data_IF_043562811191
#
_entry.id   IF_043562811191
#
_cell.length_a   1.000
_cell.length_b   1.000
_cell.length_c   1.000
_cell.angle_alpha   90.00
_cell.angle_beta   90.00
_cell.angle_gamma   90.00
#
_symmetry.space_group_name_H-M   'P 1'
#
loop_
_entity.id
_entity.type
_entity.pdbx_description
1 polymer ?
#
# COMPACT_ATOMS: atom_id res chain seq x y z
N UNK A 1 26.90 4.01 -4.02
CA UNK A 1 25.27 4.14 -4.15
C UNK A 1 25.03 5.49 -3.59
N UNK A 2 24.18 6.40 -4.88
CA UNK A 2 23.84 8.17 -4.55
C UNK A 2 23.13 8.02 -3.55
N UNK A 3 23.32 8.56 -2.49
CA UNK A 3 22.51 9.17 -1.45
C UNK A 3 21.14 9.69 -2.02
N UNK A 4 19.70 8.97 -1.85
CA UNK A 4 18.47 9.55 -2.42
C UNK A 4 17.59 9.91 -1.22
N UNK A 5 17.18 10.70 -1.19
CA UNK A 5 15.76 11.81 -0.55
C UNK A 5 14.34 11.72 -1.11
N UNK A 6 13.50 11.66 -0.12
CA UNK A 6 12.52 11.93 -0.61
C UNK A 6 12.36 13.41 -0.12
N UNK A 7 12.14 14.55 -0.61
CA UNK A 7 12.38 16.14 -0.96
C UNK A 7 10.86 16.58 -0.42
N UNK A 8 9.79 15.79 -0.59
CA UNK A 8 8.01 16.43 -1.00
C UNK A 8 7.56 15.51 -1.24
N UNK A 9 6.84 15.60 -0.31
CA UNK A 9 5.41 14.31 -0.29
C UNK A 9 4.01 14.38 -0.41
N UNK A 10 3.01 14.01 -0.81
CA UNK A 10 2.03 14.99 -0.26
C UNK A 10 0.64 13.62 -1.15
N UNK A 11 -0.32 13.75 -0.26
CA UNK A 11 -1.56 12.71 -0.89
C UNK A 11 -3.00 13.74 -0.43
N UNK A 12 -4.23 13.16 -1.49
CA UNK A 12 -5.19 13.26 -1.13
C UNK A 12 -6.28 13.21 -0.50
N UNK A 13 -7.35 13.61 0.25
CA UNK A 13 -7.77 12.44 1.16
C UNK A 13 -8.13 11.72 0.17
N UNK A 14 -7.85 10.29 0.57
CA UNK A 14 -8.39 9.33 -0.15
C UNK A 14 -10.31 8.85 0.48
N UNK A 15 -11.04 8.34 -0.53
CA UNK A 15 -12.23 8.49 -0.49
C UNK A 15 -13.25 8.99 -1.77
N UNK A 16 -14.48 9.30 -1.54
CA UNK A 16 -15.51 9.30 -2.82
C UNK A 16 -15.17 10.91 -2.91
N UNK A 17 -15.20 11.01 -4.24
CA UNK A 17 -14.82 12.47 -4.57
C UNK A 17 -15.81 12.29 -6.62
N UNK A 18 -17.14 12.19 -6.42
CA UNK A 18 -17.79 12.16 -7.31
C UNK A 18 -17.66 13.50 -7.91
N UNK A 19 -17.43 14.56 -7.56
CA UNK A 19 -17.22 16.03 -8.08
C UNK A 19 -15.87 16.54 -8.79
N UNK A 20 -15.21 15.44 -8.48
CA UNK A 20 -13.66 15.66 -8.49
C UNK A 20 -13.07 14.97 -9.62
N UNK A 21 -12.61 14.97 -10.75
CA UNK A 21 -11.97 13.99 -11.89
C UNK A 21 -10.57 14.06 -11.62
N UNK A 22 -10.43 12.95 -12.16
CA UNK A 22 -8.90 12.20 -11.89
C UNK A 22 -7.63 13.41 -11.91
N UNK A 23 -7.92 14.52 -13.52
CA UNK A 23 -7.01 15.31 -13.25
C UNK A 23 -6.92 16.40 -11.86
N UNK A 24 -8.16 16.68 -11.33
CA UNK A 24 -8.13 17.38 -10.22
C UNK A 24 -7.93 16.73 -8.82
N UNK A 25 -7.64 15.47 -8.90
CA UNK A 25 -6.70 14.50 -7.85
C UNK A 25 -5.78 14.96 -7.94
N UNK A 26 -4.71 14.23 -8.84
CA UNK A 26 -3.35 14.26 -9.13
C UNK A 26 -2.84 15.60 -9.23
N UNK A 27 -3.63 16.90 -9.65
CA UNK A 27 -2.93 18.16 -9.33
C UNK A 27 -3.13 18.63 -7.97
N UNK A 28 -3.94 18.19 -6.91
CA UNK A 28 -3.68 18.51 -5.76
C UNK A 28 -2.14 18.18 -4.92
N UNK A 29 -2.17 16.34 -5.26
CA UNK A 29 -1.20 15.97 -4.76
C UNK A 29 0.25 16.46 -5.50
N UNK A 30 0.14 16.59 -6.66
CA UNK A 30 1.47 17.39 -7.37
C UNK A 30 1.85 18.44 -6.27
N UNK A 31 0.76 19.44 -6.64
CA UNK A 31 1.48 20.49 -6.14
C UNK A 31 1.26 20.91 -4.89
N UNK A 32 0.77 19.75 -3.99
CA UNK A 32 1.28 19.82 -2.73
C UNK A 32 2.69 19.36 -2.35
N UNK A 33 3.13 18.22 -3.41
CA UNK A 33 4.55 18.12 -3.10
C UNK A 33 5.49 18.78 -3.59
N UNK A 34 5.42 19.56 -4.51
CA UNK A 34 5.96 20.38 -5.06
C UNK A 34 6.10 21.09 -4.00
N UNK A 35 5.20 21.69 -3.37
CA UNK A 35 5.29 22.84 -2.12
C UNK A 35 5.77 22.13 -1.01
N UNK A 36 5.80 21.26 -1.08
CA UNK A 36 6.44 20.54 0.37
C UNK A 36 8.61 19.96 0.11
N UNK A 37 8.63 20.21 -0.92
CA UNK A 37 9.35 19.82 -1.53
C UNK A 37 9.96 21.70 -1.76
N UNK A 38 9.61 22.69 -1.75
CA UNK A 38 9.87 24.09 -1.68
C UNK A 38 10.75 23.82 -4.06
N UNK A 39 10.30 23.02 -4.70
CA UNK A 39 10.26 23.09 -5.57
C UNK A 39 9.14 23.42 -7.07
N UNK A 40 9.10 23.39 -8.15
CA UNK A 40 8.27 23.65 -9.23
C UNK A 40 8.64 22.89 -10.44
N UNK A 41 7.63 22.54 -11.13
CA UNK A 41 7.36 21.31 -12.03
C UNK A 41 8.22 21.43 -13.27
N UNK A 42 9.18 22.31 -13.15
CA UNK A 42 10.29 22.81 -14.21
C UNK A 42 11.60 22.22 -13.60
N UNK A 43 11.42 21.76 -12.11
CA UNK A 43 12.91 21.50 -11.51
C UNK A 43 12.58 19.70 -11.74
N UNK A 44 12.17 19.13 -12.15
CA UNK A 44 11.55 17.60 -12.43
C UNK A 44 12.67 17.34 -13.81
N UNK A 45 13.33 16.54 -13.90
CA UNK A 45 13.99 15.94 -14.94
C UNK A 45 13.31 14.77 -15.05
N UNK A 46 12.23 13.69 -14.87
CA UNK A 46 11.39 12.57 -15.24
C UNK A 46 10.65 12.48 -14.53
N UNK A 47 9.40 12.06 -14.54
CA UNK A 47 7.77 11.53 -13.83
C UNK A 47 7.75 10.30 -14.62
N UNK A 48 6.93 9.30 -13.33
CA UNK A 48 6.37 8.35 -13.13
C UNK A 48 5.38 8.31 -12.80
N UNK A 49 4.19 7.41 -13.43
CA UNK A 49 2.90 7.81 -13.46
C UNK A 49 2.16 6.28 -12.90
N UNK A 50 1.68 6.24 -11.98
CA UNK A 50 0.77 5.11 -11.67
C UNK A 50 -0.56 5.25 -11.19
N UNK A 51 -1.24 4.32 -12.79
CA UNK A 51 -3.18 4.71 -12.57
C UNK A 51 -3.36 3.17 -13.05
N UNK A 52 -4.00 2.19 -12.80
CA UNK A 52 -4.20 0.58 -12.89
C UNK A 52 -5.91 0.84 -13.68
N UNK A 53 -6.71 1.71 -12.96
CA UNK A 53 -7.87 1.94 -13.85
C UNK A 53 -8.13 2.90 -15.14
N UNK A 54 -7.50 3.59 -15.46
CA UNK A 54 -7.89 4.19 -15.89
C UNK A 54 -8.28 3.99 -17.73
N UNK A 55 -7.87 2.29 -18.16
CA UNK A 55 -8.60 1.99 -19.62
C UNK A 55 -9.71 1.43 -19.49
N UNK A 56 -9.87 0.75 -18.03
CA UNK A 56 -11.14 0.09 -17.84
C UNK A 56 -12.63 1.19 -17.65
N UNK A 57 -11.97 1.64 -16.67
CA UNK A 57 -13.20 3.01 -16.14
C UNK A 57 -12.92 4.07 -16.57
N UNK A 58 -12.11 4.90 -17.41
CA UNK A 58 -12.39 6.25 -17.95
C UNK A 58 -12.04 5.91 -19.27
N UNK A 59 -12.14 4.44 -20.38
CA UNK A 59 -11.42 4.65 -21.46
C UNK A 59 -10.01 4.83 -21.74
N UNK A 60 -9.14 5.45 -21.08
CA UNK A 60 -7.94 5.77 -21.44
C UNK A 60 -6.62 4.57 -21.07
N UNK A 61 -7.07 4.08 -22.72
CA UNK A 61 -5.99 3.01 -22.54
C UNK A 61 -4.33 2.60 -22.40
N UNK A 62 -3.86 4.28 -23.20
CA UNK A 62 -2.96 4.36 -23.60
C UNK A 62 -2.49 5.81 -23.11
N UNK A 63 -1.16 6.05 -22.81
CA UNK A 63 -0.54 7.17 -22.07
C UNK A 63 -1.50 7.87 -21.05
N UNK A 64 -1.88 7.61 -20.32
CA UNK A 64 -2.54 8.20 -19.52
C UNK A 64 -1.46 9.33 -18.19
N UNK A 65 -0.65 8.61 -18.09
CA UNK A 65 0.60 10.00 -17.77
C UNK A 65 0.57 11.26 -18.39
N UNK A 66 0.78 10.83 -19.31
CA UNK A 66 1.21 12.10 -20.45
C UNK A 66 -0.05 13.32 -20.26
N UNK A 67 -1.49 11.57 -20.17
CA UNK A 67 -2.51 13.22 -20.73
C UNK A 67 -2.84 13.39 -19.26
N UNK A 68 -2.71 13.34 -18.23
CA UNK A 68 -2.38 13.73 -16.71
C UNK A 68 -1.31 14.40 -16.48
N UNK A 69 -0.40 14.29 -16.77
CA UNK A 69 0.29 15.13 -16.77
C UNK A 69 0.45 16.94 -17.41
N UNK A 70 -0.17 16.36 -18.77
CA UNK A 70 -0.13 17.71 -19.87
C UNK A 70 -1.13 18.86 -19.09
N UNK A 71 -2.43 18.15 -18.10
CA UNK A 71 -3.26 18.99 -17.51
C UNK A 71 -3.12 19.29 -16.08
N UNK A 72 -1.67 19.18 -15.82
CA UNK A 72 -1.35 19.77 -14.35
C UNK A 72 0.30 20.21 -14.47
N UNK A 73 0.16 20.58 -15.96
CA UNK A 73 1.95 21.11 -15.89
C UNK A 73 3.12 21.06 -15.80
N UNK A 74 3.08 19.42 -16.11
CA UNK A 74 4.20 18.54 -16.20
C UNK A 74 4.25 18.27 -17.55
N UNK A 75 5.92 18.71 -18.12
CA UNK A 75 5.42 18.86 -19.43
C UNK A 75 7.21 18.90 -20.32
N UNK A 76 7.29 18.74 -21.24
CA UNK A 76 9.10 18.44 -22.06
C UNK A 76 10.04 17.35 -21.14
N UNK A 77 9.61 16.70 -20.42
CA UNK A 77 10.62 15.58 -19.38
C UNK A 77 9.54 14.26 -19.70
N UNK A 78 10.63 13.30 -19.69
CA UNK A 78 10.31 11.78 -20.15
C UNK A 78 8.88 11.00 -19.07
N UNK A 79 8.30 10.89 -19.31
CA UNK A 79 7.04 10.09 -18.43
C UNK A 79 6.85 8.55 -18.61
N UNK A 80 6.79 8.33 -17.43
CA UNK A 80 7.08 6.42 -18.08
C UNK A 80 5.24 5.82 -17.00
N UNK A 81 4.42 5.41 -17.69
CA UNK A 81 3.23 4.98 -17.35
C UNK A 81 3.45 3.41 -16.45
N UNK A 82 2.90 3.02 -15.42
CA UNK A 82 3.57 1.88 -14.19
C UNK A 82 2.52 1.65 -13.73
N UNK A 83 2.82 0.18 -14.09
CA UNK A 83 1.41 -0.91 -13.87
C UNK A 83 2.05 -2.22 -13.02
N UNK A 84 1.60 -2.76 -11.95
CA UNK A 84 2.41 -3.77 -11.21
C UNK A 84 0.92 -4.02 -9.99
N UNK A 85 -0.05 -3.84 -10.77
CA UNK A 85 -1.63 -3.84 -9.51
C UNK A 85 -1.47 -2.62 -8.41
N UNK A 86 -2.13 -3.16 -7.20
CA UNK A 86 -1.96 -2.41 -5.81
C UNK A 86 -0.43 -1.87 -5.54
N UNK A 87 0.61 -2.59 -6.14
CA UNK A 87 2.20 -2.37 -6.00
C UNK A 87 2.53 -1.15 -7.12
N UNK A 88 1.93 -0.59 -8.16
CA UNK A 88 2.47 0.37 -8.76
C UNK A 88 2.92 1.62 -8.56
N UNK A 89 2.32 1.91 -7.72
CA UNK A 89 2.66 3.63 -6.58
C UNK A 89 4.44 3.35 -6.36
N UNK A 90 4.62 2.24 -5.63
CA UNK A 90 5.30 1.90 -4.68
C UNK A 90 6.69 1.38 -6.32
N UNK A 91 6.08 0.83 -7.31
CA UNK A 91 7.10 0.90 -8.29
C UNK A 91 7.45 1.93 -8.77
N UNK A 92 6.24 2.77 -9.18
CA UNK A 92 6.68 4.26 -9.82
C UNK A 92 8.01 4.71 -8.43
N UNK A 93 7.71 4.89 -7.30
CA UNK A 93 8.75 5.09 -6.68
C UNK A 93 10.28 4.35 -7.04
N UNK A 94 9.94 3.30 -6.45
CA UNK A 94 11.31 2.57 -7.07
C UNK A 94 12.01 2.60 -8.33
N UNK A 95 11.41 3.14 -9.33
CA UNK A 95 11.67 3.53 -10.74
C UNK A 95 12.63 5.09 -10.72
N UNK A 96 11.99 5.49 -9.67
CA UNK A 96 12.38 7.35 -9.89
C UNK A 96 13.42 6.80 -8.82
N UNK A 97 13.72 6.07 -8.11
CA UNK A 97 15.19 6.14 -6.85
C UNK A 97 16.21 5.57 -7.89
N UNK A 98 15.63 4.36 -8.95
CA UNK A 98 16.60 3.64 -9.86
C UNK A 98 16.67 4.98 -10.91
N UNK A 99 16.52 6.13 -11.22
CA UNK A 99 16.54 6.91 -12.33
C UNK A 99 17.77 7.80 -11.65
N UNK A 100 17.73 8.66 -10.22
CA UNK A 100 18.27 8.96 -9.53
C UNK A 100 19.80 8.38 -9.38
N UNK A 101 19.91 7.41 -9.40
CA UNK A 101 21.20 6.44 -9.07
C UNK A 101 21.83 6.17 -10.25
N UNK A 102 21.07 6.16 -11.40
CA UNK A 102 21.64 6.00 -12.70
C UNK A 102 22.35 7.17 -13.48
N UNK A 103 21.76 8.52 -12.20
CA UNK A 103 22.43 10.09 -12.63
C UNK A 103 21.63 10.37 -13.56
N UNK A 104 20.69 10.10 -14.24
CA UNK A 104 19.44 10.28 -15.61
C UNK A 104 19.22 11.92 -14.65
N UNK A 105 18.78 12.15 -14.18
CA UNK A 105 18.29 13.38 -13.53
C UNK A 105 18.98 13.30 -12.03
N UNK A 106 18.52 14.29 -11.10
CA UNK A 106 18.98 14.88 -9.75
C UNK A 106 17.32 14.66 -8.99
N UNK A 107 16.55 15.11 -9.83
CA UNK A 107 14.65 15.47 -9.13
C UNK A 107 13.99 14.55 -9.89
N UNK A 108 12.89 13.94 -9.63
CA UNK A 108 12.19 12.80 -10.24
C UNK A 108 10.73 13.14 -9.27
N UNK A 109 9.76 12.82 -10.18
CA UNK A 109 8.64 12.35 -9.44
C UNK A 109 8.04 11.22 -9.76
N UNK A 110 7.18 10.44 -8.57
CA UNK A 110 6.42 9.55 -8.48
C UNK A 110 5.40 9.72 -8.20
N UNK A 111 3.76 9.58 -9.16
CA UNK A 111 2.47 10.26 -8.86
C UNK A 111 1.36 9.26 -9.15
N UNK A 112 1.02 8.75 -7.97
CA UNK A 112 -0.11 7.58 -8.35
C UNK A 112 -1.68 8.24 -8.30
N UNK A 113 -2.31 8.08 -9.25
CA UNK A 113 -3.95 8.34 -8.90
C UNK A 113 -5.12 7.74 -9.81
N UNK A 114 -6.29 7.38 -8.78
CA UNK A 114 -7.27 6.62 -9.06
C UNK A 114 -8.56 7.16 -9.04
N UNK A 115 -9.23 6.96 -10.11
CA UNK A 115 -10.87 7.63 -9.76
C UNK A 115 -11.50 5.88 -10.00
N UNK A 116 -12.23 5.09 -8.68
CA UNK A 116 -12.41 3.70 -8.82
C UNK A 116 -13.98 4.54 -8.40
N UNK A 117 -14.36 5.13 -7.86
CA UNK A 117 -15.62 5.33 -7.25
C UNK A 117 -17.23 5.98 -8.25
N UNK A 118 -17.68 4.89 -9.38
CA UNK A 118 -17.98 4.76 -10.61
C UNK A 118 -19.60 4.77 -10.06
N UNK A 119 -20.35 4.72 -10.75
CA UNK A 119 -21.99 4.27 -10.50
C UNK A 119 -21.87 3.10 -10.80
N UNK A 120 -21.58 2.91 -11.59
CA UNK A 120 -21.59 1.07 -11.77
C UNK A 120 -20.50 0.11 -11.30
N UNK A 121 -21.51 -0.32 -10.26
CA UNK A 121 -20.54 -1.08 -9.31
C UNK A 121 -19.98 -2.28 -10.13
N UNK A 122 -20.61 -3.19 -11.09
CA UNK A 122 -20.64 -4.14 -11.58
C UNK A 122 -19.20 -4.20 -12.11
N UNK A 123 -19.11 -2.94 -12.94
CA UNK A 123 -17.36 -2.18 -13.63
C UNK A 123 -16.76 -2.12 -12.56
N UNK A 124 -16.65 -1.36 -11.37
CA UNK A 124 -15.85 -0.89 -10.84
C UNK A 124 -15.32 -2.77 -9.84
N UNK A 125 -16.07 -3.65 -9.74
CA UNK A 125 -15.57 -4.79 -8.94
C UNK A 125 -14.50 -5.66 -10.17
N UNK A 126 -15.15 -5.09 -11.66
CA UNK A 126 -14.44 -5.75 -12.64
C UNK A 126 -12.79 -5.49 -12.65
N UNK A 127 -12.46 -4.05 -12.14
CA UNK A 127 -10.84 -3.92 -11.75
C UNK A 127 -10.29 -5.10 -11.54
N UNK A 128 -10.75 -6.05 -10.38
CA UNK A 128 -10.25 -6.61 -10.04
C UNK A 128 -9.93 -8.36 -11.28
N UNK A 129 -10.55 -8.46 -11.57
CA UNK A 129 -10.61 -9.63 -12.76
C UNK A 129 -9.52 -9.38 -13.53
N UNK A 130 -8.45 -8.31 -13.96
CA UNK A 130 -7.31 -8.21 -14.13
C UNK A 130 -5.86 -8.41 -13.38
N UNK A 131 -6.21 -8.66 -12.11
CA UNK A 131 -5.22 -8.70 -10.91
C UNK A 131 -4.64 -9.99 -11.27
N UNK A 132 -4.46 -10.81 -11.75
CA UNK A 132 -4.05 -12.41 -12.09
C UNK A 132 -4.06 -12.46 -13.35
N UNK A 133 -3.38 -14.22 -13.96
CA UNK A 133 -3.85 -14.41 -15.09
C UNK A 133 -5.31 -14.58 -15.71
N UNK A 134 -5.65 -13.82 -16.53
CA UNK A 134 -7.15 -13.82 -16.95
C UNK A 134 -7.39 -15.26 -18.08
N UNK A 135 -6.36 -15.51 -18.37
CA UNK A 135 -6.72 -17.17 -19.33
C UNK A 135 -6.88 -18.27 -18.43
N UNK A 136 -6.56 -18.07 -17.13
CA UNK A 136 -6.53 -19.22 -16.22
C UNK A 136 -7.47 -18.68 -14.87
N UNK A 137 -8.43 -17.68 -14.69
CA UNK A 137 -8.53 -17.04 -13.63
C UNK A 137 -9.49 -17.79 -13.00
N UNK A 138 -10.76 -18.80 -13.53
CA UNK A 138 -11.67 -20.00 -12.45
C UNK A 138 -10.62 -20.68 -11.96
N UNK A 139 -9.36 -21.17 -12.81
CA UNK A 139 -8.90 -22.74 -12.44
C UNK A 139 -7.74 -22.08 -11.36
N UNK A 140 -7.50 -20.60 -11.22
CA UNK A 140 -6.72 -20.19 -10.39
C UNK A 140 -7.33 -19.57 -9.05
N UNK A 141 -8.63 -19.38 -9.16
CA UNK A 141 -9.13 -19.04 -8.32
C UNK A 141 -9.49 -19.87 -7.34
N UNK A 142 -10.31 -20.93 -7.89
CA UNK A 142 -10.76 -22.10 -7.67
C UNK A 142 -9.39 -23.21 -6.46
N UNK A 143 -8.11 -23.19 -7.23
CA UNK A 143 -6.84 -23.68 -6.67
C UNK A 143 -6.41 -22.80 -5.00
N UNK A 144 -6.79 -21.21 -5.36
CA UNK A 144 -6.42 -20.05 -3.86
C UNK A 144 -7.42 -20.65 -3.02
N UNK A 145 -8.76 -20.74 -3.29
CA UNK A 145 -10.11 -21.18 -2.55
C UNK A 145 -9.83 -22.30 -1.55
N UNK A 146 -9.35 -23.21 -2.53
CA UNK A 146 -8.66 -24.87 -1.92
C UNK A 146 -8.29 -24.84 -0.95
N UNK A 147 -7.22 -23.76 -0.78
CA UNK A 147 -5.92 -23.58 0.32
C UNK A 147 -7.61 -23.28 1.84
N UNK A 148 -8.46 -22.97 1.45
CA UNK A 148 -9.41 -22.91 2.75
C UNK A 148 -10.19 -23.81 3.13
N UNK A 149 -9.80 -24.61 2.63
CA UNK A 149 -10.66 -26.29 2.93
C UNK A 149 -10.05 -26.80 4.15
N UNK A 150 -10.98 -27.29 4.96
CA UNK A 150 -11.25 -28.08 6.11
C UNK A 150 -11.43 -26.99 7.36
N UNK A 151 -11.70 -26.08 7.29
CA UNK A 151 -12.52 -25.28 7.87
C UNK A 151 -13.94 -24.90 7.52
N UNK A 152 -14.77 -25.21 8.14
CA UNK A 152 -16.46 -25.10 7.86
C UNK A 152 -16.75 -23.39 8.02
N UNK A 153 -17.40 -22.75 7.19
CA UNK A 153 -17.71 -21.47 7.34
C UNK A 153 -19.30 -21.60 7.86
N UNK A 154 -19.14 -20.70 9.55
CA UNK A 154 -20.89 -20.80 9.95
C UNK A 154 -21.97 -20.41 9.34
N UNK A 155 -23.06 -21.20 9.56
CA UNK A 155 -24.46 -20.48 8.78
C UNK A 155 -24.14 -19.17 8.59
N UNK A 156 -25.06 -18.25 7.55
CA UNK A 156 -25.03 -16.71 8.11
C UNK A 156 -23.72 -16.20 7.56
N UNK A 157 -23.10 -16.79 7.24
CA UNK A 157 -21.43 -15.79 7.32
C UNK A 157 -20.91 -15.67 5.87
N UNK A 158 -21.68 -15.57 4.80
CA UNK A 158 -21.27 -15.50 3.21
C UNK A 158 -22.76 -14.25 3.52
N UNK A 159 -21.97 -13.43 2.21
CA UNK A 159 -23.25 -12.04 1.46
C UNK A 159 -23.58 -12.29 0.68
N UNK A 160 -24.94 -11.93 0.84
CA UNK A 160 -25.83 -11.84 0.00
C UNK A 160 -25.82 -10.84 -1.52
N UNK A 161 -24.48 -10.33 -1.27
CA UNK A 161 -24.03 -8.84 -2.45
C UNK A 161 -23.08 -9.56 -2.61
N UNK A 162 -22.81 -9.58 -4.06
CA UNK A 162 -21.29 -9.86 -5.32
C UNK A 162 -20.25 -9.36 -4.48
N UNK A 163 -19.42 -9.33 -4.68
CA UNK A 163 -17.90 -9.35 -4.42
C UNK A 163 -17.14 -9.91 -4.82
N UNK A 164 -15.51 -9.05 -4.62
CA UNK A 164 -14.34 -9.79 -5.79
C UNK A 164 -13.99 -10.71 -5.45
N UNK A 165 -13.52 -11.76 -6.26
CA UNK A 165 -12.76 -12.89 -6.25
C UNK A 165 -12.21 -12.79 -5.53
N UNK A 166 -11.05 -11.69 -5.42
CA UNK A 166 -10.20 -11.76 -4.38
C UNK A 166 -10.33 -11.61 -3.03
N UNK A 167 -11.47 -11.10 -2.24
CA UNK A 167 -11.95 -11.56 -0.93
C UNK A 167 -12.22 -12.58 -0.94
N UNK A 168 -12.96 -13.94 -1.76
CA UNK A 168 -13.08 -15.37 -1.56
C UNK A 168 -11.05 -15.87 -1.33
N UNK A 169 -10.63 -15.38 -2.01
CA UNK A 169 -9.44 -15.52 -1.73
C UNK A 169 -8.66 -15.22 -0.33
N UNK A 170 -9.12 -14.30 -0.29
CA UNK A 170 -8.29 -13.67 1.31
C UNK A 170 -9.02 -14.16 2.19
N UNK A 171 -9.84 -14.43 2.59
CA UNK A 171 -10.88 -15.74 3.24
C UNK A 171 -10.61 -16.79 3.05
N UNK A 172 -10.19 -17.59 1.82
CA UNK A 172 -9.80 -18.77 2.06
C UNK A 172 -7.92 -18.83 2.74
N UNK A 173 -7.48 -17.63 2.34
CA UNK A 173 -5.84 -17.66 2.93
C UNK A 173 -5.95 -17.46 5.17
N UNK A 174 -7.03 -16.69 5.26
CA UNK A 174 -6.92 -16.87 6.79
C UNK A 174 -7.73 -18.38 7.08
N UNK A 175 -8.67 -18.71 6.44
CA UNK A 175 -8.79 -20.63 6.82
C UNK A 175 -7.67 -21.36 6.77
N UNK A 176 -6.93 -20.76 5.61
CA UNK A 176 -5.72 -21.99 5.73
C UNK A 176 -4.82 -21.41 6.96
N UNK A 177 -4.63 -20.16 7.73
CA UNK A 177 -4.06 -19.48 8.53
C UNK A 177 -4.41 -20.47 9.92
N UNK A 178 -5.91 -20.18 9.64
CA UNK A 178 -6.52 -20.61 11.36
C UNK A 178 -6.22 -21.76 10.95
N UNK A 179 -6.48 -22.60 10.11
CA UNK A 179 -5.74 -24.03 10.18
C UNK A 179 -4.52 -24.69 10.73
N UNK A 180 -3.67 -23.76 9.98
CA UNK A 180 -2.57 -24.12 10.25
C UNK A 180 -1.47 -23.80 11.64
N UNK A 181 -2.30 -22.20 11.91
CA UNK A 181 -1.68 -21.43 13.02
C UNK A 181 -2.18 -21.53 13.88
N UNK A 182 -3.51 -21.57 14.52
CA UNK A 182 -4.65 -21.31 14.85
C UNK A 182 -5.16 -19.74 15.14
N UNK A 183 -4.62 -19.09 14.23
CA UNK A 183 -5.27 -17.95 13.59
C UNK A 183 -7.09 -18.09 14.01
N UNK A 184 -7.52 -16.81 14.97
CA UNK A 184 -9.03 -16.66 14.89
C UNK A 184 -9.54 -15.82 14.27
N UNK A 185 -10.83 -16.12 13.73
CA UNK A 185 -11.46 -14.29 13.55
C UNK A 185 -11.07 -12.96 14.65
N UNK A 186 -11.65 -13.76 15.78
CA UNK A 186 -11.22 -12.54 16.57
C UNK A 186 -9.63 -11.48 17.04
N UNK A 187 -8.76 -12.43 16.07
CA UNK A 187 -7.69 -11.92 16.26
C UNK A 187 -7.49 -10.84 14.61
N UNK A 188 -8.02 -11.23 13.34
CA UNK A 188 -8.75 -10.58 12.44
C UNK A 188 -9.49 -9.32 13.01
N UNK A 189 -10.25 -9.34 13.99
CA UNK A 189 -10.84 -8.43 14.08
C UNK A 189 -10.13 -6.94 14.73
N UNK A 190 -9.11 -7.77 15.77
CA UNK A 190 -8.27 -6.74 16.79
C UNK A 190 -7.79 -6.10 15.66
N UNK A 191 -6.54 -7.06 14.66
CA UNK A 191 -6.09 -5.96 12.89
C UNK A 191 -7.05 -4.70 12.68
N UNK A 192 -8.27 -5.25 12.43
CA UNK A 192 -9.16 -3.92 11.58
C UNK A 192 -9.96 -2.91 12.96
N UNK A 193 -9.75 -2.95 14.04
CA UNK A 193 -10.54 -2.65 14.74
C UNK A 193 -9.11 -1.49 15.58
N UNK A 194 -8.20 -2.03 15.30
CA UNK A 194 -6.73 -1.17 15.67
C UNK A 194 -6.81 0.34 14.11
N UNK A 195 -6.69 -0.32 13.61
CA UNK A 195 -6.52 0.28 11.88
C UNK A 195 -7.71 1.18 12.24
N UNK A 196 -8.85 1.68 12.16
CA UNK A 196 -9.85 2.14 12.35
C UNK A 196 -10.00 3.10 13.82
N UNK A 197 -8.89 2.65 15.11
CA UNK A 197 -8.97 3.68 15.85
C UNK A 197 -7.07 4.80 15.08
N UNK A 198 -6.61 3.98 14.79
CA UNK A 198 -5.59 4.95 13.65
C UNK A 198 -5.95 5.82 13.29
N UNK A 199 -6.81 5.89 11.75
CA UNK A 199 -7.48 6.30 10.97
C UNK A 199 -8.49 7.33 11.73
N UNK A 200 -8.97 7.72 13.18
CA UNK A 200 -9.46 8.73 13.44
C UNK A 200 -8.77 9.94 13.71
N UNK A 201 -7.79 10.00 13.61
CA UNK A 201 -6.42 11.29 14.24
C UNK A 201 -5.69 11.16 12.75
N UNK A 202 -6.15 10.42 11.28
CA UNK A 202 -5.98 10.44 10.43
C UNK A 202 -6.65 11.60 9.06
N UNK A 203 -6.53 12.67 9.31
CA UNK A 203 -7.72 13.81 8.08
C UNK A 203 -7.45 13.18 6.79
N UNK A 204 -6.43 12.28 6.29
CA UNK A 204 -6.47 12.09 4.41
C UNK A 204 -6.69 10.50 5.01
N UNK A 205 -7.77 9.79 5.63
CA UNK A 205 -8.49 8.69 5.53
C UNK A 205 -9.28 8.84 5.31
N UNK A 206 -10.48 7.58 4.43
CA UNK A 206 -11.66 7.44 4.07
C UNK A 206 -12.92 7.44 5.25
N UNK A 207 -11.94 6.42 6.07
CA UNK A 207 -13.31 6.40 7.14
C UNK A 207 -12.22 6.66 8.69
N UNK A 208 -13.31 7.74 9.24
CA UNK A 208 -12.45 8.45 10.47
C UNK A 208 -13.43 7.88 11.83
N UNK A 209 -13.76 6.63 12.20
CA UNK A 209 -14.72 5.78 12.75
C UNK A 209 -14.68 4.94 13.14
N UNK A 210 -13.92 5.14 14.69
CA UNK A 210 -13.58 3.54 15.47
C UNK A 210 -14.43 2.67 15.53
N UNK A 211 -14.01 1.46 15.41
CA UNK A 211 -14.96 0.42 15.67
C UNK A 211 -14.29 -0.24 17.29
N UNK A 212 -14.51 -1.36 17.95
CA UNK A 212 -14.14 -2.33 19.03
C UNK A 212 -14.27 -3.75 18.54
N UNK A 213 -13.45 -4.62 18.56
CA UNK A 213 -13.30 -5.73 18.20
C UNK A 213 -15.11 -6.52 18.15
N UNK A 214 -15.56 -6.36 19.02
CA UNK A 214 -17.51 -6.91 18.83
C UNK A 214 -17.94 -6.00 17.85
N UNK A 215 -18.03 -4.76 17.39
CA UNK A 215 -18.57 -4.22 16.42
C UNK A 215 -17.89 -4.70 14.90
N UNK A 216 -16.60 -5.11 14.76
CA UNK A 216 -16.39 -5.70 13.88
C UNK A 216 -16.47 -6.88 13.50
N UNK A 217 -16.88 -8.06 14.39
CA UNK A 217 -17.11 -9.21 14.72
C UNK A 217 -18.69 -9.05 14.17
N UNK A 218 -19.16 -8.72 14.78
CA UNK A 218 -20.67 -8.57 14.36
C UNK A 218 -21.28 -7.28 12.83
N UNK A 219 -20.30 -7.30 12.57
CA UNK A 219 -20.81 -6.37 10.83
C UNK A 219 -21.06 -7.06 9.94
N UNK A 220 -21.93 -6.86 9.15
CA UNK A 220 -21.96 -7.54 7.73
C UNK A 220 -20.75 -8.77 7.11
N UNK A 221 -21.28 -9.79 6.80
CA UNK A 221 -20.08 -10.78 6.38
C UNK A 221 -20.04 -10.35 4.66
N UNK A 222 -18.98 -11.07 4.42
CA UNK A 222 -18.23 -10.88 3.17
C UNK A 222 -18.26 -12.53 2.52
N UNK A 223 -17.15 -13.09 3.29
CA UNK A 223 -17.53 -14.07 3.63
C UNK A 223 -16.29 -14.70 4.44
N UNK A 224 -16.45 -15.97 5.47
CA UNK A 224 -15.76 -15.98 6.57
C UNK A 224 -14.02 -16.47 6.16
N UNK A 225 -13.84 -15.82 7.02
CA UNK A 225 -13.81 -15.10 8.47
C UNK A 225 -14.02 -13.50 8.31
N UNK A 226 -14.32 -13.15 7.07
CA UNK A 226 -13.62 -12.07 6.85
C UNK A 226 -15.05 -11.00 7.07
N UNK A 227 -14.97 -10.01 7.75
CA UNK A 227 -16.84 -9.05 7.80
C UNK A 227 -16.40 -7.83 6.64
N UNK A 228 -17.42 -6.69 6.59
CA UNK A 228 -16.95 -5.92 5.84
C UNK A 228 -16.27 -4.64 6.29
N UNK A 229 -15.86 -4.57 7.70
CA UNK A 229 -14.44 -3.67 7.91
C UNK A 229 -13.44 -4.53 7.73
N UNK A 230 -13.16 -5.70 8.07
CA UNK A 230 -11.69 -5.88 7.41
C UNK A 230 -11.42 -6.02 6.31
N UNK A 231 -12.14 -4.91 5.33
CA UNK A 231 -11.60 -5.30 3.62
C UNK A 231 -11.55 -3.80 2.92
N UNK A 232 -10.60 -3.64 2.69
CA UNK A 232 -10.27 -2.35 1.97
C UNK A 232 -11.43 -1.87 1.38
N UNK A 233 -11.88 -0.56 1.05
CA UNK A 233 -12.89 -0.13 0.42
C UNK A 233 -12.39 0.38 -0.91
N UNK A 234 -13.40 0.29 -1.94
CA UNK A 234 -13.02 1.25 -3.56
C UNK A 234 -12.65 2.74 -2.76
N UNK A 235 -11.65 3.31 -3.26
CA UNK A 235 -11.23 4.87 -2.78
C UNK A 235 -10.59 5.43 -4.25
N UNK A 236 -10.87 6.75 -4.64
CA UNK A 236 -10.92 7.73 -5.35
C UNK A 236 -9.70 7.97 -4.51
N UNK A 237 -8.51 8.78 -5.17
CA UNK A 237 -7.10 9.52 -4.62
C UNK A 237 -6.46 9.50 -5.34
N UNK A 238 -4.81 10.25 -4.78
CA UNK A 238 -3.67 10.53 -5.39
C UNK A 238 -2.95 10.68 -4.42
N UNK A 239 -1.70 10.49 -4.58
CA UNK A 239 -0.23 10.46 -3.92
C UNK A 239 0.87 10.91 -4.86
N UNK A 240 1.77 11.77 -4.48
CA UNK A 240 2.99 12.25 -5.15
C UNK A 240 4.16 12.24 -4.20
N UNK A 241 4.82 12.02 -4.81
CA UNK A 241 6.22 12.16 -4.13
C UNK A 241 7.49 12.58 -4.91
N UNK A 242 8.34 13.92 -4.52
CA UNK A 242 9.07 14.30 -5.22
C UNK A 242 10.86 13.90 -4.88
N UNK A 243 11.46 13.02 -5.33
CA UNK A 243 12.86 12.73 -4.97
C UNK A 243 13.81 13.00 -5.28
N UNK A 244 15.02 13.07 -4.82
CA UNK A 244 15.75 13.98 -5.11
C UNK A 244 17.30 13.27 -4.54
N UNK A 245 18.40 14.19 -5.62
CA UNK A 245 19.65 13.16 -5.07
C UNK A 245 20.30 14.33 -4.29
N UNK A 246 21.26 14.29 -3.58
CA UNK A 246 21.72 15.63 -2.66
C UNK A 246 22.16 16.76 -3.20
N UNK A 247 22.68 16.67 -4.96
CA UNK A 247 22.71 17.48 -5.72
C UNK A 247 21.27 18.37 -6.40
N UNK A 248 20.37 17.31 -6.84
CA UNK A 248 19.30 17.74 -6.45
C UNK A 248 18.44 18.50 -5.29
N UNK A 249 18.51 18.36 -4.38
CA UNK A 249 18.43 18.82 -3.34
C UNK A 249 19.39 20.19 -3.17
N UNK A 250 20.28 20.49 -3.29
CA UNK A 250 21.01 21.82 -3.57
C UNK A 250 20.41 22.74 -4.21
N UNK A 251 19.91 21.89 -5.79
CA UNK A 251 19.71 23.09 -6.93
C UNK A 251 18.06 23.51 -6.20
N UNK A 252 17.41 22.52 -5.89
CA UNK A 252 15.84 23.16 -5.56
C UNK A 252 15.74 23.94 -4.13
N UNK A 253 16.82 23.78 -3.38
CA UNK A 253 16.52 24.87 -2.00
C UNK A 253 16.35 24.25 -1.34
N UNK A 254 16.04 22.76 -1.17
CA UNK A 254 15.00 22.40 -0.15
C UNK A 254 16.07 21.83 1.53
N UNK A 255 14.60 21.97 2.22
CA UNK A 255 15.36 22.11 3.84
C UNK A 255 15.87 20.81 3.96
N UNK A 256 16.94 20.24 3.79
CA UNK A 256 17.34 19.58 4.27
C UNK A 256 17.29 18.42 5.55
N UNK A 257 16.58 19.56 6.67
CA UNK A 257 16.39 18.72 7.90
C UNK A 257 15.13 17.92 8.00
N UNK A 258 14.25 18.39 6.79
CA UNK A 258 12.82 17.27 6.31
C UNK A 258 12.84 16.25 5.16
N UNK A 259 14.44 16.72 5.12
CA UNK A 259 14.09 15.77 3.57
C UNK A 259 14.82 13.97 4.46
N UNK A 260 14.11 13.22 3.98
CA UNK A 260 14.01 11.50 4.27
C UNK A 260 14.57 10.78 3.23
N UNK A 261 16.10 10.14 4.50
CA UNK A 261 16.41 9.12 3.38
C UNK A 261 15.96 8.02 2.73
N UNK A 262 16.05 7.36 1.69
CA UNK A 262 16.02 6.30 1.11
C UNK A 262 16.91 5.21 1.41
N UNK A 263 16.85 4.70 2.33
CA UNK A 263 17.82 3.79 2.91
C UNK A 263 17.89 2.28 2.03
N UNK A 264 16.74 1.67 1.53
CA UNK A 264 16.71 0.59 0.35
C UNK A 264 15.69 1.06 -0.37
N UNK A 265 15.25 0.48 -1.20
CA UNK A 265 14.45 0.38 -2.22
C UNK A 265 14.35 -1.06 -3.07
N UNK A 266 13.06 -1.92 -3.14
CA UNK A 266 13.68 -2.82 -3.66
C UNK A 266 12.01 -3.72 -4.58
N UNK A 267 12.25 -4.20 -5.18
CA UNK A 267 11.11 -4.57 -6.31
C UNK A 267 11.08 -6.39 -6.32
N UNK A 268 10.42 -6.84 -6.46
CA UNK A 268 10.53 -8.63 -6.33
C UNK A 268 9.04 -8.94 -7.17
N UNK A 269 9.23 -9.99 -8.62
CA UNK A 269 7.99 -10.68 -8.34
C UNK A 269 8.15 -12.07 -7.77
N UNK A 270 7.01 -12.39 -7.76
CA UNK A 270 6.57 -13.64 -7.61
C UNK A 270 7.64 -15.15 -7.56
N UNK A 271 7.35 -16.44 -6.84
CA UNK A 271 7.85 -17.36 -6.61
C UNK A 271 7.03 -18.53 -6.97
N UNK A 272 7.59 -19.40 -7.33
CA UNK A 272 6.91 -20.63 -7.77
C UNK A 272 6.82 -21.58 -6.35
N UNK A 273 6.99 -21.14 -5.18
CA UNK A 273 7.21 -21.63 -3.76
C UNK A 273 5.96 -22.06 -3.86
N UNK A 274 5.92 -23.59 -2.97
CA UNK A 274 4.78 -24.33 -2.28
C UNK A 274 4.30 -23.88 -1.01
N UNK A 275 3.22 -23.74 -0.31
CA UNK A 275 2.54 -23.09 1.16
C UNK A 275 3.66 -23.91 2.04
N UNK A 276 4.13 -24.56 2.47
CA UNK A 276 4.91 -25.53 3.18
C UNK A 276 6.06 -24.96 2.69
N UNK A 277 6.96 -23.89 2.18
CA UNK A 277 7.81 -23.17 2.14
C UNK A 277 7.95 -21.16 2.41
N UNK A 278 7.23 -21.20 3.17
CA UNK A 278 6.64 -19.61 3.75
C UNK A 278 8.42 -19.04 3.64
N UNK A 279 9.46 -19.45 4.02
CA UNK A 279 10.40 -18.67 3.31
C UNK A 279 11.38 -18.58 2.24
N UNK A 280 10.16 -18.57 0.86
CA UNK A 280 10.21 -18.00 -0.12
C UNK A 280 9.23 -17.67 -0.55
N UNK A 281 8.50 -17.04 0.53
CA UNK A 281 7.68 -15.80 -0.33
C UNK A 281 8.19 -14.33 -0.24
N UNK A 282 7.55 -13.77 -1.82
CA UNK A 282 8.18 -12.96 -2.43
C UNK A 282 8.32 -11.64 -1.08
N UNK A 283 7.59 -11.52 -0.46
CA UNK A 283 7.50 -10.46 0.61
C UNK A 283 8.42 -10.50 1.18
N UNK A 284 8.98 -11.48 2.26
CA UNK A 284 9.85 -12.29 3.18
C UNK A 284 10.97 -11.82 2.07
N UNK A 285 11.52 -12.29 1.03
CA UNK A 285 12.79 -12.25 0.29
C UNK A 285 12.65 -10.93 -0.06
N UNK A 286 11.66 -9.89 -0.50
CA UNK A 286 12.24 -8.70 -0.68
C UNK A 286 12.45 -8.11 0.51
N UNK A 287 11.74 -8.03 1.64
CA UNK A 287 12.17 -7.48 2.77
C UNK A 287 13.99 -7.87 3.38
N UNK A 288 13.72 -9.39 3.21
CA UNK A 288 15.56 -9.78 3.83
C UNK A 288 16.72 -8.32 2.63
N UNK A 289 16.39 -8.63 1.60
CA UNK A 289 17.21 -7.43 0.25
C UNK A 289 17.15 -6.20 1.05
N UNK A 290 15.72 -5.98 1.42
CA UNK A 290 15.86 -4.29 1.83
C UNK A 290 16.66 -4.18 3.06
N UNK A 291 16.47 -5.17 3.98
CA UNK A 291 17.28 -5.14 5.03
C UNK A 291 19.06 -5.02 4.96
N UNK A 292 19.44 -6.13 3.97
CA UNK A 292 20.49 -6.46 3.51
C UNK A 292 20.70 -4.41 3.28
N UNK A 293 20.08 -4.31 2.16
CA UNK A 293 21.05 -3.03 1.27
C UNK A 293 20.87 -1.78 2.71
N UNK A 294 19.71 -1.48 3.42
CA UNK A 294 20.06 -0.91 4.78
C UNK A 294 20.89 -0.69 5.54
N UNK A 295 21.52 -2.28 5.91
CA UNK A 295 22.39 -2.73 6.94
C UNK A 295 21.72 -2.38 8.19
N UNK A 296 20.18 -2.66 8.31
CA UNK A 296 19.34 -2.77 9.28
C UNK A 296 18.53 -4.30 9.41
N UNK A 297 17.64 -4.24 10.60
CA UNK A 297 16.99 -5.67 10.60
C UNK A 297 15.46 -5.35 10.67
N UNK A 298 14.36 -6.46 11.19
CA UNK A 298 13.27 -5.80 11.84
C UNK A 298 13.27 -5.68 13.02
N UNK A 299 14.35 -5.64 13.82
CA UNK A 299 14.01 -5.05 15.05
C UNK A 299 14.66 -3.34 14.97
N UNK A 300 15.27 -3.07 14.10
CA UNK A 300 15.24 -1.30 13.96
C UNK A 300 14.22 -0.80 13.47
N UNK A 301 12.80 -1.19 12.91
CA UNK A 301 12.10 -1.15 12.63
C UNK A 301 11.10 -0.14 13.34
N UNK A 302 11.34 1.24 13.86
CA UNK A 302 9.86 1.60 14.31
C UNK A 302 8.53 1.81 14.00
N UNK A 303 8.79 1.91 12.54
CA UNK A 303 7.03 2.35 12.26
C UNK A 303 6.83 1.33 10.87
N UNK A 304 5.98 0.92 10.52
CA UNK A 304 5.53 0.34 9.49
C UNK A 304 4.34 0.33 8.76
N UNK A 305 4.34 0.37 6.97
CA UNK A 305 3.14 0.16 6.59
C UNK A 305 3.06 -1.44 5.72
N UNK A 306 2.11 -2.07 5.60
CA UNK A 306 1.86 -2.98 5.09
C UNK A 306 0.64 -3.02 4.16
N UNK A 307 0.49 -3.87 3.19
CA UNK A 307 -0.34 -4.14 1.81
C UNK A 307 -1.70 -4.99 2.62
N UNK A 308 -2.42 -4.26 3.49
CA UNK A 308 -3.86 -4.55 3.93
C UNK A 308 -4.78 -4.12 3.29
N UNK A 309 -5.42 -5.04 2.01
CA UNK A 309 -6.29 -5.55 1.79
C UNK A 309 -7.62 -6.38 1.78
N UNK A 310 -7.14 -6.93 3.53
CA UNK A 310 -7.80 -7.36 4.02
C UNK A 310 -7.17 -7.39 5.27
N UNK A 311 -7.82 -7.93 6.53
CA UNK A 311 -6.95 -7.74 8.04
C UNK A 311 -6.23 -8.90 8.06
N UNK A 312 -6.13 -10.16 6.47
CA UNK A 312 -5.15 -11.12 6.82
C UNK A 312 -3.71 -10.14 6.34
N UNK A 313 -4.12 -9.75 5.28
CA UNK A 313 -2.56 -8.96 4.89
C UNK A 313 -2.07 -8.67 6.04
N UNK A 314 -2.26 -7.35 6.80
CA UNK A 314 -1.52 -7.26 8.20
C UNK A 314 -0.78 -8.51 8.66
N UNK A 315 -1.16 -9.37 8.77
CA UNK A 315 -0.94 -10.95 9.86
C UNK A 315 0.27 -10.97 8.99
N UNK A 316 -0.27 -11.91 7.92
CA UNK A 316 0.81 -11.87 6.65
C UNK A 316 2.09 -11.58 6.60
N UNK A 317 1.70 -10.14 6.07
CA UNK A 317 2.84 -9.08 6.00
C UNK A 317 3.78 -9.06 7.75
N UNK A 318 3.25 -8.82 8.73
CA UNK A 318 4.23 -8.86 9.94
C UNK A 318 4.99 -10.00 10.25
N UNK A 319 4.28 -11.08 9.55
CA UNK A 319 5.29 -12.52 9.81
C UNK A 319 6.33 -12.57 8.58
N UNK A 320 6.06 -12.05 7.43
CA UNK A 320 7.12 -11.75 6.13
C UNK A 320 8.09 -11.14 6.01
N UNK A 321 7.67 -9.31 6.63
CA UNK A 321 8.74 -8.60 7.24
C UNK A 321 9.68 -9.27 8.61
N UNK A 322 9.27 -9.68 9.04
CA UNK A 322 10.01 -10.89 10.19
C UNK A 322 9.90 -10.10 11.67
N UNK A 323 8.76 -9.29 11.56
CA UNK A 323 8.47 -8.50 12.98
C UNK A 323 8.29 -9.57 13.95
N UNK A 324 7.31 -10.20 13.21
CA UNK A 324 7.03 -11.71 14.22
C UNK A 324 7.23 -13.25 13.83
N UNK A 325 7.01 -13.56 14.48
CA UNK A 325 7.75 -15.55 13.85
C UNK A 325 6.28 -15.77 13.40
N UNK A 326 6.69 -17.13 12.59
CA UNK A 326 4.98 -17.32 11.54
C UNK A 326 4.16 -17.48 12.43
N UNK A 327 2.48 -17.41 12.26
CA UNK A 327 1.92 -17.88 13.09
C UNK A 327 1.47 -16.79 14.52
N UNK A 328 2.81 -15.65 14.72
CA UNK A 328 2.64 -14.69 15.70
C UNK A 328 1.82 -13.48 15.09
N UNK A 329 1.50 -13.52 14.19
CA UNK A 329 1.30 -12.05 13.83
C UNK A 329 -0.95 -11.94 14.42
N UNK A 330 -1.66 -12.68 14.24
CA UNK A 330 -2.42 -12.98 15.20
C UNK A 330 -2.66 -12.67 16.33
N UNK A 331 -1.86 -13.35 17.57
CA UNK A 331 -1.93 -12.87 18.61
C UNK A 331 -0.52 -11.56 18.89
N UNK A 332 0.01 -11.22 18.34
CA UNK A 332 0.58 -9.98 18.62
C UNK A 332 -0.30 -8.67 18.46
N UNK A 333 -1.39 -8.98 16.89
CA UNK A 333 -2.45 -8.24 17.26
C UNK A 333 -3.16 -7.88 17.98
N UNK A 334 -3.58 -8.95 18.73
CA UNK A 334 -4.46 -9.09 19.71
C UNK A 334 -4.26 -8.44 21.35
N UNK A 335 -2.92 -8.88 21.27
CA UNK A 335 -2.31 -8.47 22.92
C UNK A 335 -1.75 -6.93 22.37
N UNK A 336 -2.21 -5.78 21.34
CA UNK A 336 -1.63 -4.22 21.22
C UNK A 336 -0.64 -4.23 20.60
N UNK A 337 0.32 -5.13 20.27
CA UNK A 337 1.38 -4.99 19.89
C UNK A 337 1.91 -4.11 18.29
N UNK A 338 0.92 -3.78 17.98
CA UNK A 338 0.74 -3.45 16.39
C UNK A 338 0.10 -2.03 16.61
N UNK A 339 -0.56 -1.91 17.94
CA UNK A 339 -1.60 -0.08 17.51
C UNK A 339 0.32 0.93 18.11
N UNK A 340 -0.30 1.82 17.94
CA UNK A 340 0.43 3.32 18.46
C UNK A 340 0.82 3.06 20.02
N UNK A 341 1.94 3.16 20.42
CA UNK A 341 2.98 2.96 21.42
C UNK A 341 2.60 1.82 21.86
N UNK A 342 2.76 0.35 20.63
CA UNK A 342 2.57 -0.81 21.20
C UNK A 342 4.31 -1.11 20.38
N UNK A 343 4.48 -1.91 20.72
CA UNK A 343 6.20 -2.55 19.79
C UNK A 343 6.47 -2.19 18.91
N UNK A 344 5.77 -2.46 17.97
CA UNK A 344 5.81 -2.22 16.75
C UNK A 344 4.54 -1.77 15.68
N UNK A 345 4.48 -0.38 15.92
CA UNK A 345 3.48 0.18 15.26
C UNK A 345 3.14 0.03 14.10
N UNK A 346 2.32 -0.77 13.45
CA UNK A 346 1.69 -1.05 11.83
C UNK A 346 0.10 -0.40 11.41
N UNK A 347 0.78 0.29 10.20
CA UNK A 347 -0.30 1.24 9.85
C UNK A 347 -0.89 2.43 10.66
N UNK A 348 0.02 2.86 11.03
CA UNK A 348 -0.69 4.24 11.70
C UNK A 348 -1.18 5.41 10.72
N UNK A 349 -1.27 4.76 9.47
CA UNK A 349 -2.30 5.89 8.94
C UNK A 349 -3.96 5.46 9.11
N UNK A 350 -4.34 3.94 9.73
CA UNK A 350 -5.19 3.40 9.19
C UNK A 350 -4.93 2.33 8.68
N UNK A 351 -4.21 2.06 8.10
CA UNK A 351 -4.30 0.68 6.76
C UNK A 351 -4.74 0.81 5.24
N UNK A 352 -4.77 0.27 4.55
CA UNK A 352 -6.04 0.11 3.49
C UNK A 352 -7.30 -0.11 3.86
N UNK A 353 -7.75 -0.87 4.80
CA UNK A 353 -9.08 -0.95 5.62
C UNK A 353 -9.78 0.21 5.91
N UNK A 354 -8.81 1.23 6.52
CA UNK A 354 -9.78 2.63 7.11
C UNK A 354 -9.00 3.88 6.16
N UNK A 355 -7.95 3.91 5.91
CA UNK A 355 -7.34 5.21 5.10
C UNK A 355 -7.93 5.08 3.82
N UNK A 356 -7.93 3.64 2.75
CA UNK A 356 -8.69 3.63 1.86
C UNK A 356 -7.48 2.86 1.05
N UNK A 357 -8.31 2.69 -0.43
CA UNK A 357 -7.08 1.91 -1.56
C UNK A 357 -7.61 2.38 -2.99
N UNK A 358 -6.87 3.36 -3.31
CA UNK A 358 -7.09 4.25 -4.16
C UNK A 358 -5.35 3.01 -5.46
N UNK A 359 -5.47 2.41 -6.25
CA UNK A 359 -4.70 0.89 -6.30
C UNK A 359 -3.32 1.47 -6.68
N UNK A 360 -3.40 2.77 -7.90
CA UNK A 360 -2.21 3.24 -8.19
C UNK A 360 -1.75 4.33 -7.21
N UNK A 361 -1.96 5.22 -6.03
CA UNK A 361 -1.63 5.89 -5.35
C UNK A 361 -1.46 5.13 -4.42
N UNK A 362 -2.16 3.78 -3.75
CA UNK A 362 -1.84 3.36 -2.44
C UNK A 362 -0.21 3.41 -1.65
N UNK A 363 0.76 3.02 -2.50
CA UNK A 363 2.03 2.77 -2.10
C UNK A 363 2.74 4.07 -1.88
N UNK A 364 2.13 5.45 -2.72
CA UNK A 364 3.15 6.15 -2.30
C UNK A 364 2.13 7.25 -1.18
N UNK A 365 0.90 6.67 -1.14
CA UNK A 365 0.13 6.95 0.50
C UNK A 365 0.72 6.54 1.52
N UNK A 366 1.03 4.98 1.35
CA UNK A 366 2.12 4.82 3.05
C UNK A 366 3.37 5.15 2.87
N UNK A 367 3.88 5.51 1.93
CA UNK A 367 5.17 6.32 2.13
C UNK A 367 5.03 7.52 2.50
N UNK A 368 3.96 8.29 2.40
CA UNK A 368 3.45 9.75 3.04
C UNK A 368 3.70 8.95 4.48
N UNK A 369 2.64 8.47 4.97
CA UNK A 369 2.64 8.27 6.39
C UNK A 369 3.79 7.81 7.09
N UNK A 370 4.76 7.05 5.87
CA UNK A 370 5.88 7.22 6.78
C UNK A 370 7.21 8.61 6.94
N UNK A 371 6.80 9.20 5.74
CA UNK A 371 7.66 10.53 5.60
C UNK A 371 7.62 11.15 6.88
N UNK A 372 6.11 10.91 6.87
CA UNK A 372 5.45 12.49 7.73
C UNK A 372 5.74 12.05 9.17
N UNK A 373 5.87 10.34 9.28
CA UNK A 373 5.97 9.64 11.23
C UNK A 373 7.76 10.23 11.36
N UNK A 374 8.20 10.16 10.35
CA UNK A 374 10.13 10.13 10.54
C UNK A 374 10.12 11.53 10.82
N UNK A 375 9.18 12.33 10.07
CA UNK A 375 9.76 13.95 10.35
C UNK A 375 9.21 14.63 11.63
N UNK A 376 8.58 13.37 12.54
CA UNK A 376 7.92 13.97 14.02
C UNK A 376 6.05 14.76 13.41
N UNK A 377 6.14 14.82 12.45
CA UNK A 377 4.96 15.62 11.55
C UNK A 377 3.07 14.79 11.46
N UNK A 378 3.09 13.98 12.44
CA UNK A 378 2.31 12.89 12.11
C UNK A 378 0.93 13.19 13.62
N UNK A 379 1.61 14.63 14.32
CA UNK A 379 0.32 15.32 15.46
C UNK A 379 0.09 13.94 16.34
N UNK A 380 -1.36 13.42 16.36
CA UNK A 380 -2.01 12.60 17.55
C UNK A 380 -1.63 10.91 17.30
N UNK A 381 -1.64 10.54 16.15
CA UNK A 381 -1.14 9.57 15.72
C UNK A 381 1.23 8.93 15.40
N UNK A 382 1.75 10.53 16.02
CA UNK A 382 3.42 9.95 15.59
C UNK A 382 3.61 8.87 17.04
N UNK A 383 4.59 8.05 15.95
CA UNK A 383 5.62 6.91 16.65
C UNK A 383 6.81 7.96 17.46
N UNK A 384 6.65 8.55 18.55
CA UNK A 384 7.78 9.27 18.67
C UNK A 384 9.19 8.14 18.47
N UNK A 385 9.92 9.74 18.49
CA UNK A 385 11.56 8.86 18.38
C UNK A 385 11.51 8.18 17.00
N UNK A 386 10.56 8.05 16.27
CA UNK A 386 10.92 7.18 15.14
C UNK A 386 12.13 7.63 14.13
N UNK A 387 12.84 6.57 13.66
CA UNK A 387 14.10 6.60 13.27
C UNK A 387 14.19 5.84 11.40
N UNK A 388 13.56 4.68 11.70
CA UNK A 388 13.46 3.72 10.38
C UNK A 388 12.08 3.16 10.27
N UNK A 389 11.57 3.17 8.89
CA UNK A 389 10.37 3.31 8.77
C UNK A 389 10.85 2.16 7.49
N UNK A 390 9.80 0.86 7.51
CA UNK A 390 8.96 0.51 6.38
C UNK A 390 8.08 0.04 5.46
N UNK A 391 8.56 -0.11 4.06
CA UNK A 391 6.67 -0.45 3.67
C UNK A 391 6.89 -1.26 2.99
N UNK A 392 5.95 -2.20 2.85
CA UNK A 392 5.47 -3.29 2.01
C UNK A 392 4.05 -3.23 1.52
N UNK A 393 4.48 -3.26 -0.08
CA UNK A 393 3.33 -3.05 -0.83
C UNK A 393 2.89 -4.12 -1.95
N UNK A 394 2.28 -4.90 -1.99
CA UNK A 394 2.09 -6.49 -2.84
C UNK A 394 0.91 -5.65 -3.71
N UNK A 395 0.86 -6.25 -4.92
CA UNK A 395 0.24 -6.22 -6.68
C UNK A 395 -0.06 -7.64 -6.90
N UNK A 396 -1.33 -7.38 -7.49
CA UNK A 396 -1.63 -8.68 -8.29
C UNK A 396 -1.74 -10.44 -7.95
N UNK A 397 -1.83 -11.18 -8.05
CA UNK A 397 -1.74 -12.70 -7.91
C UNK A 397 -1.18 -13.53 -8.88
N UNK A 398 -0.14 -14.37 -8.30
CA UNK A 398 0.58 -15.43 -9.26
C UNK A 398 0.98 -16.43 -9.00
N UNK A 399 0.03 -17.78 -8.91
CA UNK A 399 0.33 -18.38 -7.98
C UNK A 399 -0.43 -18.55 -6.71
N UNK A 400 0.62 -18.73 -5.74
CA UNK A 400 -0.57 -18.58 -4.45
C UNK A 400 0.29 -17.15 -3.40
N UNK A 401 0.91 -16.11 -4.32
CA UNK A 401 1.08 -14.95 -3.88
C UNK A 401 1.27 -13.82 -4.28
N UNK A 402 1.72 -12.83 -4.07
CA UNK A 402 1.58 -11.51 -5.05
C UNK A 402 2.36 -11.47 -6.46
N UNK A 403 1.95 -10.85 -7.16
CA UNK A 403 3.15 -11.24 -8.53
C UNK A 403 3.98 -10.25 -8.52
N UNK A 404 3.93 -9.03 -7.65
CA UNK A 404 4.92 -8.09 -7.62
C UNK A 404 4.96 -7.58 -5.77
N UNK A 405 6.16 -7.28 -5.71
CA UNK A 405 6.09 -6.53 -4.17
C UNK A 405 7.46 -5.64 -4.22
N UNK A 406 6.73 -4.24 -3.59
CA UNK A 406 7.78 -3.51 -3.55
C UNK A 406 7.86 -3.23 -1.86
N UNK A 407 8.99 -3.39 -0.79
CA UNK A 407 9.38 -2.95 -0.07
C UNK A 407 10.76 -1.61 0.18
N UNK A 408 10.41 -0.52 0.78
CA UNK A 408 11.33 0.42 1.16
C UNK A 408 11.63 0.78 2.10
N UNK A 409 12.88 0.70 3.12
CA UNK A 409 13.52 1.54 3.97
C UNK A 409 13.35 3.10 3.87
N UNK A 410 13.11 3.73 4.87
CA UNK A 410 13.32 5.17 5.31
C UNK A 410 13.95 5.58 5.97
N UNK A 411 14.94 6.16 6.72
CA UNK A 411 15.67 6.45 7.90
C UNK A 411 15.93 8.12 7.85
N UNK A 412 15.42 8.44 8.82
CA UNK A 412 16.15 10.31 9.38
C UNK A 412 17.20 10.35 9.42
#
# INVERSE_FOLDING_TARGET
MTQIYVAGIAMTVFGRHPDRSLHDLAGEALTRALADAGCTARDLGVAYYSGITNGLLQGQISIPGQVVFSKIGVEGIPVYNIENACASGSSSFNLAVQSLNAGTTDVALALGAEKMNIPDKTKAIAIFEGGWDVSQADENAATLVQLGAGITPPPGSESDRPYSKFMAIYAAMCRWHMKTYGTTQRQLAAVCAKNHQHSVHNPWSQFRKPFTIEEVLAAPPITYPLTLPMCAPLSDGSAAAILCTEEGLQRIGADRKRCIKVSASVIRSFTHRRMDEPEKHVSRLAALQAYEMAGLGPEDMDVVEVHDASAMGEIIQAENLGLVPLGGGGPAAERGEFTLGGRTPINPSGGLESKGHPLGATGIGQLYELVTQLRGEAGARQVEGARHAIQENGGGLQGIEEAAVAVHILSR
#
